data_IF_537391326327
#
_entry.id   IF_537391326327
#
_cell.length_a   1.000
_cell.length_b   1.000
_cell.length_c   1.000
_cell.angle_alpha   90.00
_cell.angle_beta   90.00
_cell.angle_gamma   90.00
#
_symmetry.space_group_name_H-M   'P 1'
#
loop_
_entity.id
_entity.type
_entity.pdbx_description
1 polymer ?
#
# COMPACT_ATOMS: atom_id res chain seq x y z
N UNK A 1 -42.48 56.70 26.08
CA UNK A 1 -41.99 55.45 25.32
C UNK A 1 -41.85 54.51 25.08
N UNK A 2 -42.68 53.54 24.69
CA UNK A 2 -42.32 51.85 24.89
C UNK A 2 -41.03 51.58 24.16
N UNK A 3 -40.25 50.98 24.13
CA UNK A 3 -39.71 50.26 23.60
C UNK A 3 -39.85 48.79 23.32
N UNK A 4 -40.30 48.63 22.03
CA UNK A 4 -40.90 47.50 21.28
C UNK A 4 -39.67 46.68 21.33
N UNK A 5 -40.24 45.19 22.04
CA UNK A 5 -39.65 44.09 22.39
C UNK A 5 -39.68 43.61 20.87
N UNK A 6 -38.91 43.59 19.87
CA UNK A 6 -38.30 42.96 18.66
C UNK A 6 -37.56 41.49 19.00
N UNK A 7 -38.08 40.61 19.48
CA UNK A 7 -37.66 39.06 19.60
C UNK A 7 -36.76 38.51 18.22
N UNK A 8 -35.95 38.72 17.71
CA UNK A 8 -35.77 37.77 16.52
C UNK A 8 -35.63 36.92 16.63
N UNK A 9 -36.52 35.53 15.90
CA UNK A 9 -36.74 34.26 16.15
C UNK A 9 -35.31 33.78 15.27
N UNK A 10 -34.86 33.15 16.55
CA UNK A 10 -33.87 32.49 15.91
C UNK A 10 -33.65 31.37 14.90
N UNK A 11 -33.82 31.07 13.88
CA UNK A 11 -33.28 30.45 13.11
C UNK A 11 -32.87 29.10 13.70
N UNK A 12 -33.46 27.90 14.33
CA UNK A 12 -33.14 26.87 14.51
C UNK A 12 -32.22 25.87 13.49
N UNK A 13 -31.22 25.96 13.15
CA UNK A 13 -30.62 25.45 12.15
C UNK A 13 -30.75 23.84 12.91
N UNK A 14 -31.10 22.63 11.63
CA UNK A 14 -31.97 21.89 12.21
C UNK A 14 -30.80 20.74 11.78
N UNK A 15 -30.43 19.86 13.04
CA UNK A 15 -29.57 19.49 13.19
C UNK A 15 -29.33 17.86 13.07
N UNK A 16 -29.94 17.70 11.74
CA UNK A 16 -30.02 16.70 10.99
C UNK A 16 -28.57 15.52 10.88
N UNK A 17 -27.82 16.44 11.06
CA UNK A 17 -26.38 15.58 10.59
C UNK A 17 -25.93 15.02 11.52
N UNK A 18 -26.48 15.28 12.76
CA UNK A 18 -25.77 14.85 14.09
C UNK A 18 -26.91 13.02 14.53
N UNK A 19 -27.62 12.68 13.47
CA UNK A 19 -28.23 11.46 14.28
C UNK A 19 -27.20 10.09 14.12
N UNK A 20 -27.49 9.58 15.61
CA UNK A 20 -26.18 8.58 16.27
C UNK A 20 -26.12 7.57 15.35
N UNK A 21 -27.26 7.36 14.67
CA UNK A 21 -27.11 6.30 13.35
C UNK A 21 -26.00 6.49 12.25
N UNK A 22 -25.78 7.95 11.73
CA UNK A 22 -24.70 8.21 10.79
C UNK A 22 -23.47 8.14 11.40
N UNK A 23 -23.38 8.41 12.68
CA UNK A 23 -22.12 8.09 13.50
C UNK A 23 -21.65 6.97 13.54
N UNK A 24 -22.81 5.74 13.95
CA UNK A 24 -22.43 4.06 14.20
C UNK A 24 -22.12 3.83 12.54
N UNK A 25 -22.95 4.28 11.61
CA UNK A 25 -22.28 3.70 10.05
C UNK A 25 -21.06 4.43 9.55
N UNK A 26 -20.58 5.52 9.67
CA UNK A 26 -19.29 5.47 9.50
C UNK A 26 -18.29 5.01 9.91
N UNK A 27 -18.30 4.87 11.53
CA UNK A 27 -17.31 4.04 12.12
C UNK A 27 -17.38 2.24 11.89
N UNK A 28 -18.63 1.61 11.33
CA UNK A 28 -18.92 0.29 10.76
C UNK A 28 -17.98 0.40 9.56
N UNK A 29 -18.69 1.18 8.77
CA UNK A 29 -17.59 1.33 7.58
C UNK A 29 -16.44 1.51 7.09
N UNK A 30 -15.88 2.47 7.68
CA UNK A 30 -14.27 2.66 8.25
C UNK A 30 -13.76 1.40 8.76
N UNK A 31 -13.93 0.85 9.60
CA UNK A 31 -13.84 -1.04 10.40
C UNK A 31 -13.70 -1.91 9.23
N UNK A 32 -15.30 -1.86 8.46
CA UNK A 32 -15.01 -2.94 7.77
C UNK A 32 -14.29 -2.73 6.14
N UNK A 33 -14.18 -1.60 5.92
CA UNK A 33 -12.33 -1.37 5.25
C UNK A 33 -11.50 -1.58 5.99
N UNK A 34 -10.69 -0.70 6.69
CA UNK A 34 -9.99 -1.45 7.93
C UNK A 34 -9.10 -2.88 7.58
N UNK A 35 -10.76 -3.34 8.58
CA UNK A 35 -10.15 -4.96 8.58
C UNK A 35 -9.77 -5.71 7.51
N UNK A 36 -10.74 -5.46 6.48
CA UNK A 36 -10.52 -5.42 4.90
C UNK A 36 -9.16 -5.44 4.44
N UNK A 37 -8.49 -4.05 4.04
CA UNK A 37 -7.02 -4.18 3.44
C UNK A 37 -6.26 -4.67 5.19
N UNK A 38 -6.65 -5.24 5.98
CA UNK A 38 -5.80 -5.79 6.98
C UNK A 38 -5.53 -7.06 6.49
N UNK A 39 -6.69 -7.86 6.17
CA UNK A 39 -6.75 -9.27 5.79
C UNK A 39 -5.68 -9.80 4.65
N UNK A 40 -5.90 -8.63 3.62
CA UNK A 40 -5.21 -8.12 2.09
C UNK A 40 -3.49 -8.37 2.63
N UNK A 41 -2.88 -7.38 3.61
CA UNK A 41 -1.86 -7.08 3.49
C UNK A 41 -1.17 -8.29 4.55
N UNK A 42 -1.67 -9.35 5.03
CA UNK A 42 -1.88 -10.35 5.84
C UNK A 42 -1.26 -11.61 5.10
N UNK A 43 -1.97 -11.30 3.89
CA UNK A 43 -2.31 -12.63 2.74
C UNK A 43 -0.89 -12.14 1.80
N UNK A 44 -0.68 -10.77 1.39
CA UNK A 44 0.68 -10.71 0.88
C UNK A 44 2.10 -10.68 1.42
N UNK A 45 1.84 -11.09 2.67
CA UNK A 45 3.15 -11.62 3.59
C UNK A 45 3.49 -10.60 4.46
N UNK A 46 2.96 -9.24 4.13
CA UNK A 46 3.86 -8.40 5.08
C UNK A 46 2.91 -8.03 6.42
N UNK A 47 3.64 -8.95 7.01
CA UNK A 47 3.38 -9.10 8.58
C UNK A 47 3.37 -8.02 9.67
N UNK A 48 4.48 -7.13 9.45
CA UNK A 48 4.83 -6.24 10.16
C UNK A 48 4.04 -5.26 9.87
N UNK A 49 3.65 -4.76 8.52
CA UNK A 49 3.10 -3.56 8.65
C UNK A 49 1.22 -3.86 9.18
N UNK A 50 1.11 -5.35 8.81
CA UNK A 50 -0.33 -5.82 9.30
C UNK A 50 -0.40 -5.58 10.76
N UNK A 51 0.55 -6.01 11.22
CA UNK A 51 0.31 -5.66 12.94
C UNK A 51 0.80 -4.25 13.36
N UNK A 52 1.01 -3.52 12.83
CA UNK A 52 1.03 -2.05 13.21
C UNK A 52 -0.15 -1.41 12.69
N UNK A 53 -0.56 -1.55 11.99
CA UNK A 53 -2.08 -1.11 11.08
C UNK A 53 -3.11 -1.55 11.74
N UNK A 54 -3.15 -2.74 12.20
CA UNK A 54 -4.21 -3.42 13.59
C UNK A 54 -4.12 -2.90 14.42
N UNK A 55 -3.06 -2.40 15.26
CA UNK A 55 -2.88 -1.68 16.40
C UNK A 55 -3.54 -0.79 16.43
N UNK A 56 -2.35 0.52 15.11
CA UNK A 56 -3.25 1.95 14.96
C UNK A 56 -4.47 1.66 14.78
N UNK A 57 -5.12 0.95 14.12
CA UNK A 57 -6.89 0.96 13.85
C UNK A 57 -7.22 0.59 14.93
N UNK A 58 -7.33 -0.47 15.21
CA UNK A 58 -8.21 -0.54 16.72
C UNK A 58 -8.17 1.02 17.87
N UNK A 59 -6.97 1.12 18.15
CA UNK A 59 -6.49 2.25 19.11
C UNK A 59 -7.35 3.46 18.43
N UNK A 60 -7.75 3.69 17.50
CA UNK A 60 -8.16 4.75 16.57
C UNK A 60 -10.04 4.68 16.64
N UNK A 61 -10.02 3.50 16.14
CA UNK A 61 -11.92 3.10 16.45
C UNK A 61 -12.36 3.29 17.88
N UNK A 62 -11.47 2.37 19.14
CA UNK A 62 -11.64 2.68 20.07
C UNK A 62 -11.59 3.66 20.91
N UNK A 63 -11.00 5.05 20.73
CA UNK A 63 -10.90 6.52 20.66
C UNK A 63 -11.97 6.99 19.84
N UNK A 64 -12.50 6.86 19.10
CA UNK A 64 -13.55 7.79 18.29
C UNK A 64 -14.88 7.23 18.54
N UNK A 65 -14.99 6.22 18.75
CA UNK A 65 -16.07 4.85 19.17
C UNK A 65 -16.96 5.47 21.13
N UNK A 66 -16.01 5.36 21.61
CA UNK A 66 -16.01 5.94 23.05
C UNK A 66 -15.99 7.55 23.42
N UNK A 67 -17.29 8.03 24.06
CA UNK A 67 -17.35 9.03 24.52
C UNK A 67 -16.42 10.03 25.51
N UNK A 68 -15.69 8.71 26.51
CA UNK A 68 -15.17 9.49 27.45
C UNK A 68 -13.63 9.53 27.16
N UNK A 69 -13.57 9.11 25.86
CA UNK A 69 -12.15 9.51 25.32
C UNK A 69 -11.75 10.98 24.57
N UNK A 70 -12.54 11.98 24.40
CA UNK A 70 -12.71 13.05 23.91
C UNK A 70 -11.59 13.71 23.64
N UNK A 71 -11.13 13.90 24.55
CA UNK A 71 -9.47 14.82 24.74
C UNK A 71 -8.50 13.83 24.15
N UNK A 72 -8.65 12.32 23.51
CA UNK A 72 -7.58 11.34 22.71
C UNK A 72 -7.72 11.53 21.38
N UNK A 73 -8.87 12.43 20.99
CA UNK A 73 -9.09 12.59 19.50
C UNK A 73 -8.15 13.15 19.00
N UNK A 74 -7.97 14.32 19.29
CA UNK A 74 -6.92 15.48 19.11
C UNK A 74 -5.57 14.97 19.19
N UNK A 75 -5.04 13.75 20.42
CA UNK A 75 -3.53 13.90 20.34
C UNK A 75 -3.49 12.47 19.38
N UNK A 76 -4.66 11.41 18.99
CA UNK A 76 -4.42 10.61 18.31
C UNK A 76 -3.34 10.68 17.08
N UNK A 77 -3.97 11.81 16.54
CA UNK A 77 -3.40 11.70 15.06
C UNK A 77 -1.91 12.24 14.84
N UNK A 78 -1.85 12.68 15.65
CA UNK A 78 -0.26 13.04 16.05
C UNK A 78 0.39 11.94 16.94
N UNK A 79 0.10 11.61 17.62
CA UNK A 79 0.44 9.85 17.81
C UNK A 79 1.05 8.70 16.97
N UNK A 80 -0.34 8.47 16.28
CA UNK A 80 -0.81 7.90 14.79
C UNK A 80 1.09 8.19 14.36
N UNK A 81 0.94 9.35 13.47
CA UNK A 81 1.87 9.57 13.19
C UNK A 81 3.77 9.34 13.52
N UNK A 82 3.62 9.80 14.81
CA UNK A 82 4.70 9.40 15.32
C UNK A 82 5.08 7.88 15.20
N UNK A 83 3.92 7.36 15.44
CA UNK A 83 4.04 5.96 15.61
C UNK A 83 4.36 4.90 14.18
N UNK A 84 3.72 5.57 13.01
CA UNK A 84 4.29 5.78 11.65
C UNK A 84 5.45 5.87 11.21
N UNK A 85 6.32 7.23 11.70
CA UNK A 85 7.13 7.16 10.89
C UNK A 85 8.24 7.68 11.72
N UNK A 86 8.81 7.23 13.39
CA UNK A 86 9.94 7.26 13.94
C UNK A 86 9.42 5.62 14.78
N UNK A 87 8.52 5.42 15.14
CA UNK A 87 9.09 4.27 16.50
C UNK A 87 8.27 3.05 15.20
N UNK A 88 8.02 2.99 13.78
CA UNK A 88 8.13 1.67 13.29
C UNK A 88 9.30 1.63 12.63
N UNK A 89 10.34 2.52 11.89
CA UNK A 89 11.75 2.10 11.49
C UNK A 89 12.89 2.15 12.59
N UNK A 90 12.30 3.03 14.08
CA UNK A 90 13.14 2.60 15.02
C UNK A 90 12.93 1.08 15.25
N UNK A 91 11.74 0.25 15.46
CA UNK A 91 11.40 -0.97 15.52
C UNK A 91 11.68 -2.09 14.25
N UNK A 92 11.50 -1.38 12.95
CA UNK A 92 12.10 -2.03 12.11
C UNK A 92 13.67 -2.31 12.22
N UNK A 93 14.47 -1.48 12.35
CA UNK A 93 15.82 -1.53 13.11
C UNK A 93 16.35 -2.19 13.50
N UNK A 94 15.78 -2.71 14.97
CA UNK A 94 15.88 -3.69 16.11
C UNK A 94 15.71 -4.68 15.78
N UNK A 95 14.88 -4.82 15.02
CA UNK A 95 14.06 -6.66 14.10
C UNK A 95 15.14 -6.59 13.17
N UNK A 96 15.88 -6.18 12.43
CA UNK A 96 16.76 -6.19 11.70
C UNK A 96 17.52 -6.40 12.45
N UNK A 97 18.31 -5.76 13.57
CA UNK A 97 19.54 -6.01 14.39
C UNK A 97 19.68 -7.35 14.50
N UNK A 98 18.35 -8.03 14.99
CA UNK A 98 18.30 -9.45 15.73
C UNK A 98 18.32 -10.37 14.49
N UNK A 99 18.13 -10.08 13.71
CA UNK A 99 18.43 -10.82 12.23
C UNK A 99 19.63 -10.79 11.57
N UNK A 100 20.04 -12.32 11.18
CA UNK A 100 21.47 -12.23 10.32
C UNK A 100 21.25 -11.20 8.81
N UNK A 101 20.90 -9.86 8.58
CA UNK A 101 20.67 -9.05 7.86
C UNK A 101 22.06 -8.69 7.11
N UNK A 102 22.77 -9.84 6.51
CA UNK A 102 24.06 -8.92 5.94
C UNK A 102 23.42 -9.05 4.48
N UNK A 103 24.82 -7.81 3.77
CA UNK A 103 24.92 -7.89 2.45
C UNK A 103 24.33 -8.94 1.53
N UNK A 104 25.01 -10.44 2.03
CA UNK A 104 24.55 -11.84 1.59
C UNK A 104 23.22 -12.32 1.41
N UNK A 105 22.43 -11.45 2.21
CA UNK A 105 21.20 -11.89 2.83
C UNK A 105 19.94 -11.05 2.24
N UNK A 106 20.08 -10.69 0.98
CA UNK A 106 19.27 -9.53 0.86
C UNK A 106 17.89 -9.74 0.22
N UNK A 107 18.07 -11.53 -0.27
CA UNK A 107 16.77 -11.89 -1.14
C UNK A 107 16.38 -12.77 0.14
N UNK A 108 15.05 -12.86 0.17
CA UNK A 108 14.13 -13.35 1.20
C UNK A 108 14.12 -15.09 0.30
N UNK A 109 13.92 -16.06 1.00
CA UNK A 109 14.51 -17.28 0.32
C UNK A 109 13.79 -17.97 -1.17
N UNK A 110 12.92 -17.46 -0.99
CA UNK A 110 11.98 -17.83 -2.52
C UNK A 110 12.74 -16.81 -3.64
N UNK A 111 13.14 -16.13 -3.33
CA UNK A 111 13.88 -14.90 -4.67
C UNK A 111 15.56 -15.42 -4.37
N UNK A 112 16.21 -16.29 -3.67
CA UNK A 112 17.50 -16.69 -3.76
C UNK A 112 17.02 -18.38 -4.57
N UNK A 113 16.32 -18.99 -3.95
CA UNK A 113 15.73 -20.18 -5.18
C UNK A 113 15.53 -19.80 -6.51
N UNK A 114 14.60 -18.76 -6.79
CA UNK A 114 14.46 -18.12 -8.41
C UNK A 114 15.58 -17.91 -9.02
N UNK A 115 16.42 -17.31 -8.37
CA UNK A 115 17.89 -16.79 -8.83
C UNK A 115 18.55 -18.11 -8.82
N UNK A 116 18.91 -19.46 -7.93
CA UNK A 116 19.39 -20.24 -8.47
C UNK A 116 18.64 -21.37 -9.24
N UNK A 117 17.53 -21.42 -9.54
CA UNK A 117 17.05 -22.28 -10.35
C UNK A 117 17.19 -21.44 -11.89
N UNK A 118 17.37 -20.29 -12.46
CA UNK A 118 17.39 -19.24 -13.24
C UNK A 118 18.94 -19.78 -13.84
N UNK A 119 19.88 -19.87 -13.31
CA UNK A 119 21.12 -20.71 -13.56
C UNK A 119 20.72 -21.76 -14.34
N UNK A 120 20.84 -21.42 -15.31
CA UNK A 120 21.06 -21.52 -16.79
C UNK A 120 22.62 -21.89 -17.13
N UNK A 121 22.85 -23.50 -16.91
CA UNK A 121 24.40 -24.29 -17.64
C UNK A 121 24.10 -23.58 -19.01
N UNK A 122 24.81 -23.40 -19.50
CA UNK A 122 25.15 -23.36 -21.16
C UNK A 122 24.75 -24.68 -21.73
N UNK A 123 23.54 -25.26 -21.56
CA UNK A 123 23.31 -26.37 -22.90
C UNK A 123 21.85 -26.11 -23.51
N UNK A 124 22.07 -25.60 -24.61
CA UNK A 124 21.16 -25.10 -25.27
C UNK A 124 21.24 -23.80 -26.58
N UNK A 125 20.73 -24.09 -27.31
CA UNK A 125 20.70 -23.45 -28.84
C UNK A 125 21.39 -21.66 -29.04
N UNK A 126 22.43 -21.81 -30.05
CA UNK A 126 23.00 -20.31 -29.91
C UNK A 126 21.70 -19.79 -30.82
N UNK A 127 21.50 -18.01 -30.72
CA UNK A 127 20.92 -17.46 -31.27
C UNK A 127 22.03 -16.58 -31.39
N UNK A 128 21.55 -15.26 -33.01
CA UNK A 128 22.06 -14.70 -33.12
C UNK A 128 21.57 -13.70 -33.19
N UNK A 129 21.97 -12.52 -32.26
CA UNK A 129 21.42 -11.66 -32.10
C UNK A 129 21.26 -9.93 -33.12
N UNK A 130 20.79 -9.58 -33.38
CA UNK A 130 20.60 -7.71 -33.80
C UNK A 130 19.77 -6.76 -33.02
N UNK A 131 20.55 -5.55 -32.95
CA UNK A 131 20.48 -4.30 -32.43
C UNK A 131 19.86 -2.93 -33.39
N UNK A 132 18.80 -2.60 -33.17
CA UNK A 132 18.16 -1.68 -34.24
C UNK A 132 17.45 -0.48 -33.72
N UNK A 133 18.53 0.14 -34.10
CA UNK A 133 17.90 1.70 -33.25
C UNK A 133 16.57 1.96 -33.38
N UNK A 134 15.51 2.23 -32.93
CA UNK A 134 14.54 3.05 -32.72
C UNK A 134 14.64 4.49 -32.89
N UNK A 135 13.44 4.86 -33.29
CA UNK A 135 13.15 6.49 -32.89
C UNK A 135 13.20 6.62 -31.49
N UNK A 136 13.46 7.63 -30.56
CA UNK A 136 13.38 8.29 -29.60
C UNK A 136 14.69 7.56 -28.91
N UNK A 137 15.76 6.99 -29.29
CA UNK A 137 16.50 6.49 -28.86
C UNK A 137 16.78 5.40 -27.64
N UNK A 138 15.32 4.39 -28.31
CA UNK A 138 15.16 2.95 -28.15
C UNK A 138 15.86 2.20 -29.19
N UNK A 139 16.64 1.21 -27.89
CA UNK A 139 16.66 -0.36 -29.23
C UNK A 139 16.06 -1.57 -28.52
N UNK A 140 16.18 -1.52 -30.15
CA UNK A 140 15.31 -3.41 -30.03
C UNK A 140 16.30 -3.81 -30.50
N UNK A 141 16.16 -5.06 -29.34
CA UNK A 141 17.12 -6.59 -29.46
C UNK A 141 15.99 -7.75 -30.10
N UNK A 142 16.42 -7.72 -31.63
CA UNK A 142 16.21 -9.08 -32.51
C UNK A 142 16.93 -10.57 -32.39
N UNK A 143 16.32 -11.59 -31.62
CA UNK A 143 16.62 -12.52 -32.14
C UNK A 143 16.38 -13.73 -32.53
N UNK A 144 17.38 -14.21 -33.66
CA UNK A 144 17.33 -14.58 -34.51
C UNK A 144 17.65 -16.02 -34.42
N UNK A 145 16.82 -17.50 -34.10
CA UNK A 145 16.99 -18.48 -34.39
C UNK A 145 17.79 -19.25 -35.46
N UNK A 146 18.82 -19.90 -35.22
CA UNK A 146 20.26 -20.81 -36.11
C UNK A 146 19.47 -21.48 -36.82
N UNK A 147 18.44 -21.85 -36.68
CA UNK A 147 17.61 -23.19 -36.64
C UNK A 147 16.07 -22.94 -37.48
N UNK A 148 15.56 -21.49 -37.81
CA UNK A 148 14.53 -21.29 -38.69
C UNK A 148 14.87 -20.95 -40.07
N UNK A 149 14.90 -21.53 -40.97
CA UNK A 149 14.83 -21.65 -42.32
C UNK A 149 13.83 -20.58 -42.55
N UNK A 150 13.70 -19.60 -43.32
CA UNK A 150 13.64 -18.31 -43.14
C UNK A 150 12.23 -18.60 -44.28
N UNK A 151 11.02 -18.81 -43.48
CA UNK A 151 9.79 -18.20 -44.20
C UNK A 151 9.27 -17.06 -43.98
N UNK A 152 9.86 -16.07 -44.83
CA UNK A 152 9.73 -14.59 -45.00
C UNK A 152 8.35 -14.46 -45.79
N UNK A 153 7.25 -14.08 -44.69
CA UNK A 153 6.34 -13.35 -45.50
C UNK A 153 6.74 -12.04 -45.75
N UNK A 154 6.77 -11.53 -47.12
CA UNK A 154 6.98 -9.89 -47.27
C UNK A 154 5.16 -9.13 -46.51
N UNK A 155 6.05 -8.06 -46.18
CA UNK A 155 5.00 -6.99 -45.47
C UNK A 155 3.73 -6.90 -46.81
N UNK A 156 2.71 -6.38 -46.49
CA UNK A 156 1.62 -5.98 -47.81
C UNK A 156 2.37 -4.70 -47.72
N UNK A 157 2.68 -4.29 -49.18
CA UNK A 157 2.27 -3.01 -49.75
C UNK A 157 1.49 -2.16 -49.33
N UNK A 158 1.53 -1.19 -49.13
CA UNK A 158 0.03 -0.25 -49.03
C UNK A 158 -0.49 -0.15 -50.03
#
# INVERSE_FOLDING_TARGET
>A
MQFAHAGLPTRQKSKWWQHDGLKWLTIGLFSLISCYLIVLMYAQGEYLFAIMTLILVSAGLYIFANRRAYAWRYVYPGIAGMGLFVLFPLICTIAIAFTNYSSTNQLTFERAQSVLMQRQFQTGKTFTFGLYPTADRQWQLLLTPRTAASRCFPPPLA
#
